data_IF_530270760236
#
_entry.id   IF_530270760236
#
_cell.length_a   1.000
_cell.length_b   1.000
_cell.length_c   1.000
_cell.angle_alpha   90.00
_cell.angle_beta   90.00
_cell.angle_gamma   90.00
#
_symmetry.space_group_name_H-M   'P 1'
#
loop_
_entity.id
_entity.type
_entity.pdbx_description
1 polymer ?
#
# COMPACT_ATOMS: atom_id res chain seq x y z
N UNK A 1 -13.57 -10.75 -4.28
CA UNK A 1 -13.45 -10.36 -2.95
C UNK A 1 -13.86 -11.75 -2.14
N UNK A 2 -12.62 -11.90 -1.29
CA UNK A 2 -12.81 -13.33 -0.49
C UNK A 2 -13.17 -12.58 1.28
N UNK A 3 -14.24 -13.27 1.58
CA UNK A 3 -14.56 -12.98 2.84
C UNK A 3 -13.96 -12.44 4.06
N UNK A 4 -12.53 -13.03 4.07
CA UNK A 4 -11.38 -12.44 4.87
C UNK A 4 -10.77 -11.24 5.00
N UNK A 5 -10.82 -10.78 3.53
CA UNK A 5 -10.47 -9.58 2.65
C UNK A 5 -11.16 -8.53 3.15
N UNK A 6 -12.57 -8.41 2.83
CA UNK A 6 -13.79 -7.93 2.85
C UNK A 6 -14.12 -7.76 4.37
N UNK A 7 -13.92 -9.04 5.60
CA UNK A 7 -13.67 -7.91 6.94
C UNK A 7 -12.37 -7.55 7.76
N UNK A 8 -11.67 -7.48 6.89
CA UNK A 8 -10.38 -7.05 7.16
C UNK A 8 -10.39 -5.20 6.93
N UNK A 9 -11.04 -5.49 5.85
CA UNK A 9 -11.43 -4.20 5.42
C UNK A 9 -12.66 -2.82 6.22
N UNK A 10 -13.45 -3.74 6.30
CA UNK A 10 -14.40 -3.39 7.19
C UNK A 10 -14.10 -3.13 8.66
N UNK A 11 -13.39 -3.78 9.24
CA UNK A 11 -12.79 -3.95 10.50
C UNK A 11 -11.87 -2.23 10.86
N UNK A 12 -10.86 -2.58 9.65
CA UNK A 12 -10.05 -0.98 9.46
C UNK A 12 -10.68 0.51 9.04
N UNK A 13 -11.98 -0.07 8.34
CA UNK A 13 -12.43 1.27 8.27
C UNK A 13 -13.51 1.65 9.37
N UNK A 14 -14.01 0.94 10.61
CA UNK A 14 -14.64 0.94 11.63
C UNK A 14 -13.88 1.81 13.03
N UNK A 15 -12.54 1.04 12.74
CA UNK A 15 -11.40 1.50 13.91
C UNK A 15 -10.59 2.51 13.47
N UNK A 16 -10.86 2.98 12.59
CA UNK A 16 -10.64 4.60 11.78
C UNK A 16 -10.56 5.70 13.21
N UNK A 17 -11.34 5.90 13.64
CA UNK A 17 -11.25 6.94 15.05
C UNK A 17 -11.33 6.22 16.04
N UNK A 18 -10.81 4.84 16.51
CA UNK A 18 -10.12 4.17 17.81
C UNK A 18 -8.65 4.75 17.96
N UNK A 19 -8.39 5.29 19.38
CA UNK A 19 -6.88 4.92 19.30
C UNK A 19 -6.08 3.63 19.49
N UNK A 20 -6.71 2.88 19.73
CA UNK A 20 -5.87 1.28 19.53
C UNK A 20 -6.82 0.47 18.26
N UNK A 21 -5.81 -0.16 17.57
CA UNK A 21 -6.37 -1.16 16.26
C UNK A 21 -6.32 -2.28 16.13
N UNK A 22 -6.78 -2.88 17.73
CA UNK A 22 -6.50 -4.12 18.17
C UNK A 22 -7.26 -5.51 17.28
N UNK A 23 -8.70 -4.92 16.60
CA UNK A 23 -9.44 -5.27 15.85
C UNK A 23 -8.85 -5.90 14.62
N UNK A 24 -8.20 -4.48 14.09
CA UNK A 24 -7.62 -4.38 12.97
C UNK A 24 -6.43 -5.47 12.34
N UNK A 25 -5.27 -4.96 13.50
CA UNK A 25 -4.18 -6.07 13.51
C UNK A 25 -4.63 -7.43 13.54
N UNK A 26 -6.08 -8.26 14.19
CA UNK A 26 -6.39 -9.49 14.47
C UNK A 26 -6.70 -10.11 12.49
N UNK A 27 -7.65 -8.98 12.07
CA UNK A 27 -8.25 -9.35 10.48
C UNK A 27 -7.39 -9.29 10.02
N UNK A 28 -6.40 -8.20 9.53
CA UNK A 28 -5.44 -8.15 8.92
C UNK A 28 -4.36 -9.48 9.06
N UNK A 29 -3.55 -10.27 10.03
CA UNK A 29 -3.12 -11.50 10.35
C UNK A 29 -4.08 -12.42 9.81
N UNK A 30 -5.64 -12.43 9.68
CA UNK A 30 -6.39 -13.62 9.41
C UNK A 30 -5.75 -13.39 7.63
N UNK A 31 -5.86 -12.29 6.95
CA UNK A 31 -5.55 -12.61 5.53
C UNK A 31 -4.51 -12.99 5.12
N UNK A 32 -3.44 -12.63 6.20
CA UNK A 32 -2.27 -13.25 6.13
C UNK A 32 -2.09 -14.81 5.90
N UNK A 33 -2.49 -15.56 7.53
CA UNK A 33 -2.81 -16.75 7.22
C UNK A 33 -3.75 -17.27 6.14
N UNK A 34 -4.83 -16.24 5.40
CA UNK A 34 -5.48 -17.04 4.97
C UNK A 34 -4.83 -17.35 3.03
N UNK A 35 -4.30 -16.33 2.91
CA UNK A 35 -3.71 -15.85 1.54
C UNK A 35 -1.87 -16.74 1.12
N UNK A 36 -1.15 -16.99 2.98
CA UNK A 36 0.46 -16.62 3.04
C UNK A 36 0.67 -15.51 2.16
N UNK A 37 2.12 -15.50 2.37
CA UNK A 37 2.71 -14.05 2.35
C UNK A 37 3.93 -14.06 0.51
N UNK A 38 3.53 -14.82 -0.11
CA UNK A 38 4.06 -15.08 -1.57
C UNK A 38 3.21 -14.19 -2.76
N UNK A 39 3.81 -13.06 -2.94
CA UNK A 39 3.08 -12.40 -3.73
C UNK A 39 1.65 -11.63 -3.23
N UNK A 40 1.33 -11.33 -1.94
CA UNK A 40 0.46 -11.08 -1.29
C UNK A 40 -0.07 -9.92 -2.12
N UNK A 41 0.60 -8.72 -2.41
CA UNK A 41 0.18 -7.60 -2.71
C UNK A 41 -0.56 -7.90 -4.43
N UNK A 42 -0.08 -8.62 -5.15
CA UNK A 42 -0.36 -8.33 -6.16
C UNK A 42 -1.99 -9.58 -5.99
N UNK A 43 -1.62 -10.14 -5.41
CA UNK A 43 -2.92 -11.49 -5.41
C UNK A 43 -4.13 -10.84 -4.63
N UNK A 44 -3.63 -9.98 -3.52
CA UNK A 44 -4.63 -9.13 -2.83
C UNK A 44 -5.71 -8.33 -3.55
N UNK A 45 -4.89 -7.12 -4.56
CA UNK A 45 -5.36 -6.74 -5.43
C UNK A 45 -5.83 -7.07 -6.67
N UNK A 46 -5.97 -8.42 -7.30
CA UNK A 46 -6.70 -8.90 -7.93
C UNK A 46 -7.67 -9.22 -7.33
N UNK A 47 -7.54 -9.73 -6.06
CA UNK A 47 -9.28 -10.16 -5.42
C UNK A 47 -10.22 -8.63 -4.69
N UNK A 48 -9.91 -7.67 -4.85
CA UNK A 48 -10.04 -6.31 -4.40
C UNK A 48 -10.87 -5.89 -5.44
N UNK A 49 -12.40 -5.79 -5.73
CA UNK A 49 -12.71 -4.87 -6.41
C UNK A 49 -12.40 -3.37 -6.67
N UNK A 50 -12.77 -2.76 -8.42
CA UNK A 50 -12.76 -1.46 -8.42
C UNK A 50 -13.02 -0.70 -7.51
N UNK A 51 -14.38 -0.97 -6.95
CA UNK A 51 -15.24 -0.24 -6.29
C UNK A 51 -14.65 0.26 -4.74
N UNK A 52 -13.93 -0.65 -4.25
CA UNK A 52 -13.19 -0.65 -3.01
C UNK A 52 -11.95 0.80 -3.39
N UNK A 53 -11.98 1.62 -3.08
CA UNK A 53 -11.21 2.86 -2.92
C UNK A 53 -9.69 2.73 -2.72
N UNK A 54 -8.89 3.26 -3.06
CA UNK A 54 -7.55 2.69 -3.56
C UNK A 54 -6.94 3.00 -1.94
N UNK A 55 -7.34 3.95 -1.40
CA UNK A 55 -7.12 4.57 0.68
C UNK A 55 -7.19 3.51 1.05
N UNK A 56 -8.31 2.95 1.00
CA UNK A 56 -8.87 1.49 1.68
C UNK A 56 -7.73 0.10 1.46
N UNK A 57 -7.56 -0.04 0.72
CA UNK A 57 -6.31 -1.19 0.37
C UNK A 57 -4.93 -0.56 0.80
N UNK A 58 -4.63 0.75 0.63
CA UNK A 58 -3.64 1.39 1.19
C UNK A 58 -3.47 1.08 2.53
N UNK A 59 -4.71 1.31 3.35
CA UNK A 59 -4.33 1.16 4.72
C UNK A 59 -4.27 -0.40 5.30
N UNK A 60 -5.61 -1.25 4.65
CA UNK A 60 -4.84 -2.90 4.64
C UNK A 60 -3.64 -3.18 4.30
N UNK A 61 -2.68 -2.58 3.58
CA UNK A 61 -2.10 -2.36 3.05
C UNK A 61 -0.31 -2.34 4.23
N UNK A 62 -0.56 -1.09 5.01
CA UNK A 62 -0.11 -0.94 6.29
C UNK A 62 -0.40 -1.79 7.06
N UNK A 63 -1.11 -2.79 7.65
CA UNK A 63 -1.47 -3.25 8.90
C UNK A 63 -0.61 -4.60 7.75
N UNK A 64 -0.66 -5.29 6.95
CA UNK A 64 -0.13 -6.59 6.48
C UNK A 64 1.00 -6.40 6.52
N UNK A 65 1.86 -5.08 6.28
CA UNK A 65 3.27 -5.23 6.38
C UNK A 65 3.96 -5.11 7.84
N UNK A 66 3.29 -4.94 8.95
CA UNK A 66 3.33 -5.49 10.56
C UNK A 66 2.61 -6.86 10.69
N UNK A 67 2.02 -7.83 9.96
CA UNK A 67 1.66 -8.93 10.28
C UNK A 67 2.52 -9.89 9.24
N UNK A 68 3.64 -9.57 8.56
CA UNK A 68 4.18 -10.72 7.61
C UNK A 68 5.45 -11.15 9.18
N UNK A 69 6.12 -12.26 8.33
CA UNK A 69 6.87 -12.89 8.83
C UNK A 69 8.64 -11.90 8.46
N UNK A 70 8.26 -11.19 7.29
CA UNK A 70 9.50 -10.41 7.08
C UNK A 70 9.40 -9.20 7.50
N UNK A 71 8.52 -8.97 8.31
CA UNK A 71 8.07 -7.34 8.19
C UNK A 71 7.87 -6.93 7.78
N UNK A 72 7.28 -7.18 6.53
CA UNK A 72 6.63 -6.49 5.15
C UNK A 72 7.16 -6.22 3.96
N UNK A 73 9.21 -6.70 4.23
CA UNK A 73 10.27 -6.30 3.36
C UNK A 73 9.34 -6.70 2.11
N UNK A 74 8.87 -8.25 1.43
CA UNK A 74 8.11 -8.21 0.38
C UNK A 74 7.39 -7.86 -0.11
N UNK A 75 6.26 -6.98 0.50
CA UNK A 75 5.44 -6.14 0.22
C UNK A 75 5.70 -4.86 0.11
N UNK A 76 6.66 -4.24 0.14
CA UNK A 76 7.99 -2.96 0.03
C UNK A 76 8.28 -3.23 -1.41
N UNK A 77 8.49 -4.37 -1.73
CA UNK A 77 9.69 -4.66 -2.91
C UNK A 77 8.16 -4.84 -4.09
N UNK A 78 6.99 -5.24 -3.94
CA UNK A 78 5.91 -5.12 -4.89
C UNK A 78 5.42 -3.91 -4.98
N UNK A 79 5.29 -3.09 -4.16
CA UNK A 79 4.99 -1.76 -4.13
C UNK A 79 5.74 -0.76 -4.64
N UNK A 80 6.99 -1.18 -4.86
CA UNK A 80 7.95 -0.41 -5.37
C UNK A 80 7.71 -0.84 -6.60
N UNK A 81 7.61 -1.98 -6.98
CA UNK A 81 7.95 -2.63 -8.45
C UNK A 81 6.89 -2.02 -9.58
N UNK A 82 5.46 -1.68 -8.85
CA UNK A 82 4.45 -1.25 -9.14
C UNK A 82 4.86 0.43 -9.45
N UNK A 83 5.47 1.03 -8.44
CA UNK A 83 6.14 2.58 -9.01
C UNK A 83 6.90 2.69 -10.62
N UNK A 84 7.71 1.70 -10.25
CA UNK A 84 9.05 1.58 -11.23
C UNK A 84 8.67 0.77 -12.81
N UNK A 85 7.00 0.38 -12.78
CA UNK A 85 6.51 -0.19 -13.92
C UNK A 85 5.60 1.02 -14.25
N UNK A 86 4.92 1.52 -13.40
CA UNK A 86 4.38 3.24 -13.58
C UNK A 86 3.59 3.53 -14.83
N UNK A 87 2.65 2.05 -14.71
CA UNK A 87 1.51 1.76 -15.84
C UNK A 87 0.25 1.36 -15.35
N UNK A 88 -0.26 1.68 -13.81
CA UNK A 88 -1.48 0.92 -13.34
C UNK A 88 -1.53 1.77 -12.09
N UNK A 89 -2.52 3.01 -12.56
CA UNK A 89 -2.95 4.43 -11.94
C UNK A 89 -3.47 3.29 -10.21
N UNK A 90 -4.04 2.46 -9.99
CA UNK A 90 -4.78 2.21 -8.87
C UNK A 90 -3.61 1.62 -8.33
N UNK A 91 -2.42 1.03 -8.54
CA UNK A 91 -1.54 0.34 -8.05
C UNK A 91 -0.14 1.42 -7.73
N UNK A 92 -0.31 2.22 -8.88
CA UNK A 92 0.25 3.57 -8.09
C UNK A 92 -0.52 4.49 -6.81
N UNK A 93 -1.42 4.32 -7.50
CA UNK A 93 -2.25 5.37 -6.10
C UNK A 93 -2.19 4.17 -4.51
N UNK A 94 -2.34 3.11 -4.48
CA UNK A 94 -1.80 2.48 -3.44
C UNK A 94 -0.70 2.63 -3.07
N UNK A 95 -0.17 3.06 -3.83
CA UNK A 95 1.69 2.84 -3.56
C UNK A 95 2.08 4.08 -3.04
N UNK A 96 1.73 5.30 -3.36
CA UNK A 96 1.96 6.84 -3.52
C UNK A 96 0.96 7.18 -1.54
N UNK A 97 0.20 5.62 -1.12
CA UNK A 97 -0.31 6.52 -0.19
C UNK A 97 -0.54 5.10 1.51
N UNK A 98 1.09 4.66 0.93
CA UNK A 98 1.46 3.81 2.40
C UNK A 98 1.98 4.65 3.13
N UNK A 99 2.03 4.48 4.13
CA UNK A 99 2.52 4.92 5.52
C UNK A 99 4.22 4.64 5.66
N UNK A 100 4.58 3.67 5.17
CA UNK A 100 6.05 3.09 5.43
C UNK A 100 6.61 3.16 3.85
N UNK A 101 7.04 4.34 3.36
CA UNK A 101 7.42 4.66 1.65
C UNK A 101 8.55 3.69 1.45
N UNK A 102 8.70 2.98 0.12
CA UNK A 102 9.48 1.77 -0.04
C UNK A 102 10.61 2.15 -0.51
N UNK A 103 11.04 3.44 -0.71
CA UNK A 103 12.58 3.13 -1.79
C UNK A 103 13.40 3.77 -0.28
N UNK A 104 14.45 2.69 -0.65
CA UNK A 104 15.51 3.13 0.41
C UNK A 104 16.91 3.94 0.43
N UNK A 105 16.72 4.17 -1.45
CA UNK A 105 17.62 5.27 -2.27
C UNK A 105 16.60 6.03 -2.87
N UNK A 106 17.74 7.40 -1.84
CA UNK A 106 16.45 8.92 -2.28
C UNK A 106 16.77 9.40 -4.02
N UNK A 107 17.69 9.05 -4.70
CA UNK A 107 17.70 9.29 -6.51
C UNK A 107 16.81 8.22 -6.91
N UNK A 108 17.04 7.04 -6.33
CA UNK A 108 15.76 6.32 -7.20
C UNK A 108 14.38 6.74 -6.98
N UNK A 109 14.59 7.44 -5.61
CA UNK A 109 13.24 7.70 -5.47
C UNK A 109 12.76 9.00 -6.30
N UNK A 110 13.61 9.75 -5.99
CA UNK A 110 13.31 11.25 -7.19
C UNK A 110 12.86 10.81 -8.26
N UNK A 111 13.81 10.10 -9.39
CA UNK A 111 14.00 9.58 -10.53
C UNK A 111 12.97 9.09 -10.94
N UNK A 112 12.07 7.73 -9.89
CA UNK A 112 10.81 7.29 -10.29
C UNK A 112 9.39 8.22 -10.11
N UNK A 113 9.47 8.72 -8.60
CA UNK A 113 8.16 9.47 -8.99
C UNK A 113 7.98 10.90 -9.72
N UNK A 114 9.70 11.34 -10.06
CA UNK A 114 9.40 12.63 -11.34
C UNK A 114 8.73 11.42 -12.36
N UNK A 115 9.13 10.53 -12.92
CA UNK A 115 8.72 9.78 -14.35
C UNK A 115 7.37 9.44 -14.20
N UNK A 116 6.90 9.44 -12.96
CA UNK A 116 5.51 8.90 -12.80
C UNK A 116 4.30 10.23 -12.42
N UNK A 117 4.90 11.28 -11.72
CA UNK A 117 4.32 12.70 -11.84
C UNK A 117 4.39 13.13 -13.19
N UNK A 118 5.45 12.91 -14.29
CA UNK A 118 4.92 13.04 -15.35
C UNK A 118 3.91 12.38 -16.39
N UNK A 119 4.03 11.05 -16.44
CA UNK A 119 3.18 9.76 -16.68
C UNK A 119 1.81 10.20 -16.29
N UNK A 120 1.53 9.92 -15.11
CA UNK A 120 -0.03 10.25 -14.55
C UNK A 120 0.01 11.60 -13.58
N UNK A 121 -0.46 12.54 -14.73
CA UNK A 121 -0.56 13.92 -14.27
C UNK A 121 -1.80 13.77 -12.53
N UNK A 122 -2.74 12.87 -12.83
CA UNK A 122 -3.72 12.88 -11.43
C UNK A 122 -2.63 12.57 -10.16
N UNK A 123 -1.69 12.21 -10.01
CA UNK A 123 -0.73 11.74 -8.91
C UNK A 123 0.19 12.40 -8.72
N UNK A 124 0.56 13.59 -9.72
CA UNK A 124 1.70 14.49 -10.05
C UNK A 124 1.94 15.47 -8.17
N UNK A 125 0.76 15.52 -7.72
CA UNK A 125 0.24 16.86 -6.86
C UNK A 125 1.30 15.83 -5.45
N UNK A 126 0.99 14.18 -5.04
CA UNK A 126 0.91 13.80 -4.24
C UNK A 126 2.90 12.75 -4.36
N UNK A 127 3.72 12.83 -5.84
CA UNK A 127 4.63 12.75 -5.95
C UNK A 127 5.65 13.97 -4.97
N UNK A 128 5.16 15.05 -5.72
CA UNK A 128 5.46 16.37 -5.26
C UNK A 128 5.75 16.87 -3.55
N UNK A 129 4.74 15.92 -3.13
CA UNK A 129 4.81 16.22 -1.75
C UNK A 129 6.17 15.33 -1.18
N UNK A 130 5.78 13.72 -1.65
CA UNK A 130 6.84 12.88 -1.21
C UNK A 130 8.17 13.35 -1.23
N UNK A 131 8.53 14.14 -2.90
CA UNK A 131 10.18 14.81 -2.89
C UNK A 131 10.33 15.17 -2.01
N UNK A 132 8.91 16.10 -1.58
CA UNK A 132 9.52 17.61 -0.96
C UNK A 132 9.75 17.26 0.77
N UNK A 133 9.26 15.94 1.10
CA UNK A 133 8.94 15.49 2.52
C UNK A 133 10.32 14.89 2.39
N UNK A 134 11.23 14.41 1.83
CA UNK A 134 12.53 13.71 2.03
C UNK A 134 13.57 14.87 1.83
N UNK A 135 13.27 15.66 0.86
CA UNK A 135 14.36 16.68 1.32
C UNK A 135 14.42 17.51 2.56
N UNK A 136 13.89 17.46 3.21
CA UNK A 136 13.47 17.95 4.33
C UNK A 136 13.72 17.25 5.57
N UNK A 137 13.87 15.98 5.84
CA UNK A 137 14.99 15.45 6.60
C UNK A 137 16.23 15.11 6.50
#
# INVERSE_FOLDING_TARGET
MHQVVERALNVIAAESSEPEYTEAFNAAHAVVVEFGEENLADRLLADIPDSISFRQVARLFDFLAWQTDDNGSAMTRIVERWLVEGTDLRKIQIALNLEVYPFADEHEMYRVLSDVAVSLPQVAGRCQLLISARKSR
#
